data_IF_921391981679
#
_entry.id   IF_921391981679
#
_cell.length_a   1.000
_cell.length_b   1.000
_cell.length_c   1.000
_cell.angle_alpha   90.00
_cell.angle_beta   90.00
_cell.angle_gamma   90.00
#
_symmetry.space_group_name_H-M   'P 1'
#
loop_
_entity.id
_entity.type
_entity.pdbx_description
1 polymer ?
#
# COMPACT_ATOMS: atom_id res chain seq x y z
N UNK A 1 -21.76 36.01 -33.71
CA UNK A 1 -19.90 35.64 -34.10
C UNK A 1 -20.31 34.02 -33.67
N UNK A 2 -19.45 33.25 -35.09
CA UNK A 2 -19.87 31.73 -35.16
C UNK A 2 -18.66 31.00 -34.54
N UNK A 3 -18.57 30.67 -33.00
CA UNK A 3 -17.24 30.05 -32.58
C UNK A 3 -17.00 29.10 -33.41
N UNK A 4 -15.68 28.55 -33.43
CA UNK A 4 -15.40 27.87 -34.54
C UNK A 4 -15.30 26.36 -33.46
N UNK A 5 -15.60 25.30 -34.05
CA UNK A 5 -15.86 24.08 -33.64
C UNK A 5 -14.37 23.33 -32.88
N UNK A 6 -13.85 23.38 -34.22
CA UNK A 6 -12.88 23.00 -33.91
C UNK A 6 -11.80 23.77 -32.95
N UNK A 7 -11.75 25.24 -32.32
CA UNK A 7 -11.25 25.28 -31.84
C UNK A 7 -11.99 24.87 -30.28
N UNK A 8 -13.11 24.97 -30.00
CA UNK A 8 -13.57 24.51 -29.04
C UNK A 8 -13.41 23.25 -28.36
N UNK A 9 -13.34 22.25 -29.14
CA UNK A 9 -13.11 20.52 -28.66
C UNK A 9 -11.49 20.78 -28.53
N UNK A 10 -10.50 21.31 -29.31
CA UNK A 10 -9.43 21.62 -28.86
C UNK A 10 -8.82 22.27 -27.46
N UNK A 11 -9.88 22.89 -27.17
CA UNK A 11 -9.66 23.27 -25.64
C UNK A 11 -9.74 22.78 -24.62
N UNK A 12 -11.19 21.65 -25.02
CA UNK A 12 -12.09 20.63 -23.87
C UNK A 12 -11.30 19.50 -23.99
N UNK A 13 -10.11 19.44 -24.89
CA UNK A 13 -9.05 18.45 -24.89
C UNK A 13 -8.33 18.77 -24.09
N UNK A 14 -7.91 19.70 -24.18
CA UNK A 14 -6.77 20.63 -23.24
C UNK A 14 -6.23 20.63 -22.18
N UNK A 15 -7.81 21.17 -21.21
CA UNK A 15 -8.27 20.80 -20.25
C UNK A 15 -8.39 19.95 -19.72
N UNK A 16 -8.70 18.80 -20.59
CA UNK A 16 -9.13 17.57 -19.99
C UNK A 16 -7.88 17.06 -19.92
N UNK A 17 -6.88 16.67 -20.54
CA UNK A 17 -5.04 16.85 -20.16
C UNK A 17 -4.33 17.31 -18.99
N UNK A 18 -5.08 18.78 -18.75
CA UNK A 18 -4.48 19.54 -17.45
C UNK A 18 -5.27 18.51 -16.65
N UNK A 19 -6.40 18.44 -16.36
CA UNK A 19 -7.03 17.93 -15.16
C UNK A 19 -6.27 16.39 -14.88
N UNK A 20 -6.11 15.81 -15.84
CA UNK A 20 -5.49 14.16 -15.50
C UNK A 20 -3.90 14.63 -14.93
N UNK A 21 -3.59 15.58 -15.86
CA UNK A 21 -2.31 16.28 -15.65
C UNK A 21 -2.19 16.18 -13.94
N UNK A 22 -2.54 17.28 -13.12
CA UNK A 22 -3.01 17.83 -12.14
C UNK A 22 -3.05 16.50 -11.07
N UNK A 23 -4.23 16.02 -11.48
CA UNK A 23 -4.87 14.16 -10.55
C UNK A 23 -3.30 13.73 -10.54
N UNK A 24 -2.57 13.34 -11.17
CA UNK A 24 -1.81 12.17 -11.26
C UNK A 24 -0.28 12.99 -10.53
N UNK A 25 -0.13 14.00 -10.94
CA UNK A 25 0.63 15.32 -9.57
C UNK A 25 0.54 15.20 -8.42
N UNK A 26 -0.80 15.42 -7.93
CA UNK A 26 -1.19 15.62 -6.53
C UNK A 26 -1.24 14.46 -6.03
N UNK A 27 -1.33 12.98 -6.46
CA UNK A 27 -1.93 12.18 -5.91
C UNK A 27 -0.53 11.53 -5.51
N UNK A 28 0.59 11.55 -6.67
CA UNK A 28 2.21 11.12 -6.15
C UNK A 28 2.73 12.38 -4.46
N UNK A 29 2.53 13.32 -5.30
CA UNK A 29 3.02 13.97 -3.72
C UNK A 29 1.99 13.90 -2.17
N UNK A 30 0.64 13.31 -2.30
CA UNK A 30 0.06 13.25 -0.77
C UNK A 30 0.59 11.61 -0.50
N UNK A 31 1.15 10.67 -1.31
CA UNK A 31 1.87 9.47 -0.55
C UNK A 31 2.96 9.67 -0.44
N UNK A 32 4.22 10.62 -1.31
CA UNK A 32 5.11 11.23 -0.32
C UNK A 32 5.28 12.16 0.73
N UNK A 33 3.97 12.50 1.03
CA UNK A 33 4.03 13.29 2.03
C UNK A 33 3.72 12.09 3.20
N UNK A 34 2.66 11.52 2.94
CA UNK A 34 1.87 10.54 4.12
C UNK A 34 3.27 9.57 4.61
N UNK A 35 4.23 9.16 3.12
CA UNK A 35 5.75 8.56 3.73
C UNK A 35 6.13 9.01 4.70
N UNK A 36 6.99 10.70 4.53
CA UNK A 36 8.01 11.60 5.37
C UNK A 36 7.38 11.92 6.25
N UNK A 37 5.76 11.67 6.60
CA UNK A 37 5.36 12.31 7.74
C UNK A 37 4.88 11.04 8.94
N UNK A 38 5.61 9.83 8.58
CA UNK A 38 5.25 8.61 9.17
C UNK A 38 6.68 8.04 8.91
N UNK A 39 7.78 8.32 8.47
CA UNK A 39 8.93 7.74 8.15
C UNK A 39 9.48 6.49 9.36
N UNK A 40 9.62 7.40 10.33
CA UNK A 40 10.06 6.55 11.79
C UNK A 40 8.80 5.36 11.87
N UNK A 41 7.54 5.53 11.78
CA UNK A 41 6.80 4.52 12.75
C UNK A 41 6.90 3.59 11.38
N UNK A 42 6.76 3.82 10.30
CA UNK A 42 6.77 3.07 8.92
C UNK A 42 8.21 2.35 9.18
N UNK A 43 9.48 2.31 9.24
CA UNK A 43 10.32 1.72 9.45
C UNK A 43 10.92 0.74 10.61
N UNK A 44 10.28 1.35 11.81
CA UNK A 44 10.10 0.41 13.13
C UNK A 44 9.05 -0.59 12.97
N UNK A 45 8.07 -0.50 12.26
CA UNK A 45 7.01 -1.40 11.60
C UNK A 45 7.94 -2.59 10.75
N UNK A 46 8.07 -1.76 9.59
CA UNK A 46 9.36 -2.28 8.44
C UNK A 46 10.14 -3.68 9.16
N UNK A 47 10.66 -3.40 10.22
CA UNK A 47 12.14 -3.71 10.73
C UNK A 47 11.54 -5.29 11.71
N UNK A 48 10.27 -4.56 12.84
CA UNK A 48 9.88 -5.55 13.28
C UNK A 48 9.45 -6.74 12.51
N UNK A 49 8.20 -6.80 11.24
CA UNK A 49 7.94 -7.43 10.47
C UNK A 49 8.63 -8.16 9.81
N UNK A 50 9.99 -7.73 9.67
CA UNK A 50 11.37 -8.75 9.23
C UNK A 50 12.02 -9.32 10.78
N UNK A 51 11.83 -9.59 11.31
CA UNK A 51 11.86 -10.35 12.43
C UNK A 51 12.23 -11.77 11.73
N UNK A 52 13.17 -12.56 12.57
CA UNK A 52 13.14 -14.03 12.72
C UNK A 52 12.03 -14.61 12.68
N UNK A 53 11.01 -14.12 13.68
CA UNK A 53 9.86 -14.90 14.02
C UNK A 53 8.91 -14.83 12.83
N UNK A 54 8.79 -14.21 11.91
CA UNK A 54 7.62 -14.13 10.29
C UNK A 54 8.75 -14.50 9.29
N UNK A 55 10.12 -15.08 9.24
CA UNK A 55 10.79 -15.21 8.24
C UNK A 55 10.01 -16.60 7.67
N UNK A 56 9.57 -17.45 8.29
CA UNK A 56 8.82 -18.57 7.72
C UNK A 56 7.33 -18.42 7.19
N UNK A 57 6.85 -17.29 7.51
CA UNK A 57 5.58 -16.99 6.77
C UNK A 57 5.39 -16.60 5.45
N UNK A 58 4.25 -16.93 4.63
CA UNK A 58 4.47 -16.35 3.18
C UNK A 58 3.70 -14.91 3.69
N UNK A 59 2.49 -15.20 4.31
CA UNK A 59 1.79 -14.00 4.54
C UNK A 59 1.88 -13.24 5.64
N UNK A 60 2.49 -11.69 6.49
CA UNK A 60 1.98 -11.57 8.12
C UNK A 60 1.29 -10.24 7.64
N UNK A 61 0.03 -10.22 8.44
CA UNK A 61 -0.96 -9.04 7.89
C UNK A 61 -1.31 -9.19 9.56
N UNK A 62 -1.08 -7.22 9.30
CA UNK A 62 -2.19 -6.41 10.81
C UNK A 62 -3.24 -5.67 9.90
N UNK A 63 -4.40 -5.70 10.82
CA UNK A 63 -5.67 -5.05 10.39
C UNK A 63 -5.41 -4.15 11.31
N UNK A 64 -5.03 -3.27 11.11
CA UNK A 64 -4.28 -2.07 12.52
C UNK A 64 -5.97 -1.26 12.85
N UNK A 65 -6.74 -1.55 11.70
CA UNK A 65 -8.04 -0.45 12.01
C UNK A 65 -8.80 -1.39 12.86
N UNK A 66 -8.43 -2.47 13.30
CA UNK A 66 -9.56 -3.80 14.08
C UNK A 66 -8.54 -3.56 15.15
N UNK A 67 -7.39 -4.16 15.28
CA UNK A 67 -6.79 -4.44 16.38
C UNK A 67 -5.70 -3.88 16.19
N UNK A 68 -4.47 -3.06 16.97
CA UNK A 68 -3.26 -2.83 17.14
C UNK A 68 -2.47 -4.04 17.60
N UNK A 69 -3.23 -4.69 18.18
CA UNK A 69 -2.30 -5.97 18.94
C UNK A 69 -2.30 -7.27 18.67
N UNK A 70 -3.22 -7.39 17.51
CA UNK A 70 -3.20 -9.18 16.38
C UNK A 70 -2.20 -9.12 15.33
N UNK A 71 -1.85 -10.08 14.73
CA UNK A 71 -0.75 -10.56 13.90
C UNK A 71 -1.41 -12.08 13.63
N UNK A 72 -2.02 -11.82 11.77
CA UNK A 72 -2.52 -13.17 11.73
C UNK A 72 -1.62 -13.61 10.50
N UNK A 73 -0.60 -14.50 10.82
CA UNK A 73 0.46 -15.39 9.97
C UNK A 73 -0.22 -16.46 9.21
N UNK A 74 0.15 -16.79 7.97
CA UNK A 74 -0.50 -17.14 7.07
C UNK A 74 0.65 -18.00 6.55
N UNK A 75 1.16 -19.05 6.34
CA UNK A 75 2.12 -20.53 5.59
C UNK A 75 0.91 -21.10 4.80
N UNK A 76 1.80 -21.65 3.66
CA UNK A 76 1.27 -22.78 2.40
C UNK A 76 1.50 -24.18 3.20
N UNK A 77 0.41 -24.64 3.29
CA UNK A 77 0.31 -26.03 3.37
C UNK A 77 0.92 -26.59 2.16
N UNK A 78 2.01 -27.20 2.08
CA UNK A 78 2.61 -28.26 0.96
C UNK A 78 2.19 -29.59 1.10
N UNK A 79 1.32 -29.74 1.91
CA UNK A 79 0.54 -31.55 1.65
C UNK A 79 -0.85 -31.32 1.19
N UNK A 80 -1.63 -30.37 1.34
CA UNK A 80 -2.84 -29.70 0.57
C UNK A 80 -3.02 -28.67 -0.27
N UNK A 81 -2.03 -28.02 -0.09
CA UNK A 81 -1.89 -26.42 -1.10
C UNK A 81 -3.08 -25.52 -0.07
N UNK A 82 -3.72 -25.76 0.72
CA UNK A 82 -4.04 -24.85 1.47
C UNK A 82 -3.02 -23.85 2.57
N UNK A 83 -3.38 -22.71 3.39
CA UNK A 83 -2.87 -22.20 3.83
C UNK A 83 -3.29 -22.35 5.48
N UNK A 84 -1.94 -22.53 6.25
CA UNK A 84 -2.33 -22.89 7.98
C UNK A 84 -1.97 -21.27 8.40
N UNK A 85 -3.02 -20.49 9.36
CA UNK A 85 -3.32 -19.86 9.92
C UNK A 85 -2.82 -19.87 11.55
N UNK A 86 -2.33 -18.62 11.99
CA UNK A 86 -1.37 -18.82 13.36
C UNK A 86 -1.43 -16.95 13.73
N UNK A 87 -2.30 -16.94 15.21
CA UNK A 87 -2.25 -15.68 15.62
C UNK A 87 -0.86 -15.03 16.39
N UNK A 88 -0.92 -14.36 16.09
CA UNK A 88 -0.08 -13.21 17.49
C UNK A 88 -0.68 -12.18 17.98
N UNK A 89 -0.19 -12.15 19.62
CA UNK A 89 -0.10 -10.92 20.31
C UNK A 89 0.89 -10.41 20.10
N UNK A 90 1.06 -9.30 19.70
CA UNK A 90 1.90 -7.93 19.92
C UNK A 90 1.87 -7.41 21.27
N UNK A 91 2.92 -7.53 22.07
CA UNK A 91 3.70 -7.33 22.95
C UNK A 91 4.58 -6.06 23.43
N UNK A 92 5.02 -5.62 22.97
CA UNK A 92 6.15 -4.44 22.41
C UNK A 92 5.00 -3.38 22.35
N UNK A 93 5.05 -2.00 23.25
CA UNK A 93 4.91 -0.74 23.73
C UNK A 93 5.17 -0.07 22.44
N UNK A 94 6.46 -0.21 22.21
CA UNK A 94 6.70 0.72 21.05
C UNK A 94 6.50 0.64 20.02
N UNK A 95 6.14 -0.92 19.34
CA UNK A 95 5.38 -0.93 18.24
C UNK A 95 3.91 -0.86 18.37
N UNK A 96 3.48 -1.10 19.30
CA UNK A 96 2.05 -0.39 19.33
C UNK A 96 1.86 0.68 19.39
N UNK A 97 2.29 1.52 19.81
CA UNK A 97 2.47 3.40 19.58
C UNK A 97 2.94 3.32 17.83
N UNK A 98 3.43 3.23 18.02
CA UNK A 98 4.09 3.53 15.96
C UNK A 98 2.51 2.92 15.18
N UNK A 99 1.94 2.06 15.82
CA UNK A 99 0.94 1.14 15.11
C UNK A 99 -0.39 2.10 15.09
N UNK A 100 -0.31 3.14 16.56
CA UNK A 100 -1.33 3.80 16.82
C UNK A 100 -1.50 5.26 15.86
N UNK A 101 -0.28 5.61 16.26
CA UNK A 101 0.05 6.65 15.10
C UNK A 101 -0.24 6.37 13.41
N UNK A 102 0.06 5.34 12.89
CA UNK A 102 -0.38 5.35 11.65
C UNK A 102 -1.69 4.90 11.38
N UNK A 103 -2.34 4.34 12.42
CA UNK A 103 -4.18 4.35 12.40
C UNK A 103 -4.27 5.97 12.28
N UNK A 104 -3.93 6.61 12.61
CA UNK A 104 -4.40 7.23 13.40
C UNK A 104 -4.43 8.62 11.96
N UNK A 105 -3.48 8.61 11.39
CA UNK A 105 -2.70 8.49 9.72
C UNK A 105 -4.11 7.92 8.66
N UNK A 106 -4.89 7.23 8.95
CA UNK A 106 -5.24 6.60 8.15
C UNK A 106 -4.72 5.48 7.12
N UNK A 107 -3.74 4.55 7.96
CA UNK A 107 -3.37 3.53 7.84
C UNK A 107 -4.28 2.65 7.89
N UNK A 108 -4.86 1.31 7.51
CA UNK A 108 -6.01 0.52 7.43
C UNK A 108 -5.34 -0.51 8.00
N UNK A 109 -4.22 -0.99 6.96
CA UNK A 109 -3.76 -2.33 6.98
C UNK A 109 -2.47 -2.54 6.67
N UNK A 110 -1.55 -3.27 7.28
CA UNK A 110 -0.25 -3.42 6.65
C UNK A 110 -0.03 -5.28 6.31
N UNK A 111 0.36 -5.46 5.27
CA UNK A 111 0.60 -6.68 4.87
C UNK A 111 2.15 -6.92 4.49
N UNK A 112 2.80 -8.29 4.77
CA UNK A 112 3.97 -8.47 4.21
C UNK A 112 4.21 -9.43 3.54
N UNK A 113 4.58 -9.74 2.16
CA UNK A 113 4.21 -10.49 1.72
C UNK A 113 5.38 -11.09 0.25
N UNK A 114 6.23 -12.06 0.77
CA UNK A 114 7.54 -11.98 0.07
C UNK A 114 8.76 -11.26 0.21
N UNK A 115 8.62 -10.76 -0.74
CA UNK A 115 9.73 -9.42 -0.81
C UNK A 115 9.32 -7.99 -0.39
N UNK A 116 8.16 -7.71 -0.21
CA UNK A 116 7.37 -6.50 -0.33
C UNK A 116 6.88 -6.58 1.25
N UNK A 117 6.50 -5.06 1.62
CA UNK A 117 5.22 -4.82 2.65
C UNK A 117 4.51 -3.56 2.10
N UNK A 118 3.22 -3.93 2.40
CA UNK A 118 2.24 -3.29 1.84
C UNK A 118 1.50 -2.15 2.93
N UNK A 119 2.08 -1.27 2.90
CA UNK A 119 0.66 -0.28 3.95
C UNK A 119 -0.70 0.60 3.40
N UNK A 120 -1.99 -0.72 3.62
CA UNK A 120 -2.85 0.28 3.16
C UNK A 120 -3.40 1.27 3.28
N UNK A 121 -3.69 2.27 2.36
CA UNK A 121 -4.25 3.39 3.11
C UNK A 121 -6.11 3.76 2.84
N UNK A 122 -6.05 3.17 1.52
CA UNK A 122 -7.94 3.01 1.63
C UNK A 122 -8.07 1.71 1.20
N UNK A 123 -9.09 1.19 0.97
CA UNK A 123 -10.23 -0.42 0.75
C UNK A 123 -11.33 0.37 0.37
N UNK A 124 -11.62 -0.48 -0.79
CA UNK A 124 -13.11 -0.10 -0.89
C UNK A 124 -13.32 -1.61 -1.76
N UNK A 125 -14.53 -1.67 -1.68
CA UNK A 125 -15.18 -3.44 -2.91
C UNK A 125 -14.06 -3.37 -4.23
N UNK A 126 -13.81 -2.34 -4.92
CA UNK A 126 -13.38 -2.47 -6.09
C UNK A 126 -11.94 -1.50 -6.24
N UNK A 127 -11.38 -1.18 -5.15
CA UNK A 127 -10.29 -0.18 -5.16
C UNK A 127 -9.18 -0.47 -3.48
N UNK A 128 -7.88 -0.72 -3.50
CA UNK A 128 -6.85 -0.60 -2.55
C UNK A 128 -5.92 0.81 -2.93
N UNK A 129 -5.55 1.34 -2.31
CA UNK A 129 -4.33 1.91 -2.28
C UNK A 129 -3.50 2.22 -0.68
N UNK A 130 -2.53 1.95 -1.54
CA UNK A 130 -1.15 2.54 -0.17
C UNK A 130 -0.02 2.61 -0.88
N UNK A 131 0.87 2.55 0.39
CA UNK A 131 2.30 2.47 -0.07
C UNK A 131 3.01 1.09 -0.04
N UNK A 132 3.42 0.99 -0.75
CA UNK A 132 4.65 -0.45 -0.95
C UNK A 132 6.29 -0.16 -0.60
N UNK A 133 6.93 -1.10 0.36
CA UNK A 133 8.45 -0.73 0.46
C UNK A 133 8.98 -2.31 0.05
N UNK A 134 9.78 -1.85 -0.79
CA UNK A 134 10.28 -3.65 -1.31
C UNK A 134 12.44 -2.52 -1.91
N UNK A 135 13.06 -3.27 -0.84
CA UNK A 135 14.07 -2.57 -0.68
C UNK A 135 14.87 -3.44 -1.70
N UNK A 136 14.57 -4.33 -2.48
CA UNK A 136 15.86 -5.21 -3.39
C UNK A 136 15.38 -4.68 -4.89
N UNK A 137 14.26 -4.97 -5.15
CA UNK A 137 13.67 -4.31 -6.32
C UNK A 137 12.16 -4.29 -6.27
N UNK A 138 11.76 -3.78 -7.64
CA UNK A 138 10.30 -3.61 -7.71
C UNK A 138 9.51 -4.82 -7.45
N UNK A 139 8.25 -4.47 -6.52
CA UNK A 139 7.53 -5.65 -6.00
C UNK A 139 7.13 -6.09 -7.04
N UNK A 140 6.51 -7.88 -7.20
CA UNK A 140 5.88 -8.67 -7.79
C UNK A 140 4.77 -8.54 -7.60
N UNK A 141 3.72 -8.06 -8.31
CA UNK A 141 2.17 -7.79 -8.15
C UNK A 141 1.31 -8.74 -8.94
N UNK A 142 1.91 -9.70 -9.67
CA UNK A 142 1.75 -10.35 -10.60
C UNK A 142 0.57 -11.26 -10.72
N UNK A 143 0.37 -11.77 -8.93
CA UNK A 143 -0.43 -12.72 -8.46
C UNK A 143 -1.54 -12.14 -8.14
N UNK A 144 -1.54 -10.89 -8.29
CA UNK A 144 -2.85 -10.28 -7.28
C UNK A 144 -3.94 -10.02 -8.74
N UNK A 145 -5.39 -10.54 -8.51
CA UNK A 145 -6.10 -10.39 -9.70
C UNK A 145 -6.88 -9.61 -9.62
N UNK A 146 -6.22 -8.15 -10.40
CA UNK A 146 -6.84 -7.49 -10.57
C UNK A 146 -7.13 -6.27 -12.07
N UNK A 147 -8.11 -5.91 -12.37
CA UNK A 147 -8.05 -5.33 -13.90
C UNK A 147 -7.40 -4.13 -13.90
N UNK A 148 -7.14 -3.48 -12.92
CA UNK A 148 -5.70 -2.37 -13.82
C UNK A 148 -5.23 -2.05 -12.28
N UNK A 149 -3.90 -1.79 -12.24
CA UNK A 149 -2.85 -1.50 -11.43
C UNK A 149 -2.27 -0.64 -11.72
N UNK A 150 -2.01 0.29 -10.90
CA UNK A 150 -0.64 1.67 -11.15
C UNK A 150 0.08 1.41 -9.91
N UNK A 151 1.75 1.20 -10.51
CA UNK A 151 2.29 1.07 -9.23
C UNK A 151 3.43 2.37 -9.90
N UNK A 152 3.99 2.98 -8.56
CA UNK A 152 4.82 4.36 -9.27
C UNK A 152 5.87 4.20 -8.55
N UNK A 153 7.04 4.32 -8.63
CA UNK A 153 8.49 4.32 -7.57
C UNK A 153 8.13 6.02 -6.90
N UNK A 154 7.99 6.37 -5.78
CA UNK A 154 8.68 7.23 -5.03
C UNK A 154 10.28 8.07 -5.53
N UNK A 155 10.40 9.25 -4.55
CA UNK A 155 11.52 9.60 -4.33
C UNK A 155 12.40 8.79 -3.76
N UNK A 156 11.96 8.13 -2.89
CA UNK A 156 12.70 7.74 -1.46
C UNK A 156 12.63 6.08 -2.10
N UNK A 157 14.32 5.50 -2.15
CA UNK A 157 14.34 4.18 -2.27
C UNK A 157 13.83 3.33 -1.76
N UNK A 158 13.44 1.85 -2.57
CA UNK A 158 12.66 1.07 -2.20
C UNK A 158 10.60 0.86 -1.68
N UNK A 159 10.70 2.62 -2.34
CA UNK A 159 8.86 3.03 -1.81
C UNK A 159 8.76 3.15 -2.88
N UNK A 160 7.41 2.62 -3.26
CA UNK A 160 6.65 2.66 -4.47
C UNK A 160 4.78 2.96 -3.95
N UNK A 161 4.41 4.02 -4.30
CA UNK A 161 2.97 4.11 -4.31
C UNK A 161 1.75 2.92 -5.38
N UNK A 162 1.23 1.80 -4.74
CA UNK A 162 0.03 1.58 -5.32
C UNK A 162 -0.92 1.91 -5.45
N UNK A 163 -1.86 1.60 -6.16
CA UNK A 163 -3.36 1.77 -6.56
C UNK A 163 -3.65 0.08 -7.21
N UNK A 164 -4.64 -0.33 -7.05
CA UNK A 164 -4.98 -1.97 -7.63
C UNK A 164 -6.58 -1.36 -7.68
N UNK A 165 -7.41 -1.75 -9.16
CA UNK A 165 -9.06 -1.66 -9.31
C UNK A 165 -8.92 -3.27 -9.41
N UNK A 166 -10.23 -3.46 -8.86
CA UNK A 166 -10.58 -5.04 -9.25
C UNK A 166 -12.51 -4.67 -9.92
N UNK A 167 -12.47 -5.52 -10.17
CA UNK A 167 -13.73 -6.13 -11.25
C UNK A 167 -14.72 -5.81 -10.50
#
# INVERSE_FOLDING_TARGET
MRMNYKFFIACVLTLALIIVGISRISTSNLSERKYSENSGQITTTCEYLNGEQFKTYDVVRLDIFDSLTKINCSKKDDSNGGYVNTDYTITDSNLIGCLEVLSNHGFLRIIKEYNYIYFQTKSSFNESVGLIYSPAEEPDLSEINAKKQILKKLKTDGWYYNKTIYD
#
